data_IF_920202299681
#
_entry.id   IF_920202299681
#
_cell.length_a   1.000
_cell.length_b   1.000
_cell.length_c   1.000
_cell.angle_alpha   90.00
_cell.angle_beta   90.00
_cell.angle_gamma   90.00
#
_symmetry.space_group_name_H-M   'P 1'
#
loop_
_entity.id
_entity.type
_entity.pdbx_description
1 polymer ?
#
# COMPACT_ATOMS: atom_id res chain seq x y z
N UNK A 1 -7.95 49.71 17.70
CA UNK A 1 -7.91 50.85 16.77
C UNK A 1 -7.01 50.86 15.46
N UNK A 2 -7.07 49.11 15.12
CA UNK A 2 -7.90 49.42 13.31
C UNK A 2 -6.91 50.47 12.37
N UNK A 3 -6.92 49.75 11.34
CA UNK A 3 -7.34 49.61 10.43
C UNK A 3 -6.27 48.64 9.48
N UNK A 4 -7.07 47.34 9.03
CA UNK A 4 -6.22 46.49 7.64
C UNK A 4 -7.24 47.34 5.99
N UNK A 5 -6.40 47.18 5.42
CA UNK A 5 -6.90 46.73 4.28
C UNK A 5 -6.07 46.44 3.18
N UNK A 6 -6.58 45.69 1.93
CA UNK A 6 -5.77 44.05 1.80
C UNK A 6 -5.08 44.25 0.47
N UNK A 7 -4.36 43.55 0.40
CA UNK A 7 -3.27 43.54 -1.26
C UNK A 7 -4.55 42.61 -2.27
N UNK A 8 -4.40 43.26 -3.44
CA UNK A 8 -5.34 43.37 -4.52
C UNK A 8 -4.54 41.83 -5.51
N UNK A 9 -5.56 40.84 -5.61
CA UNK A 9 -5.04 39.97 -6.77
C UNK A 9 -5.00 40.79 -8.18
N UNK A 10 -3.28 40.39 -8.46
CA UNK A 10 -3.29 40.69 -10.03
C UNK A 10 -3.40 38.90 -10.90
N UNK A 11 -3.37 39.18 -12.24
CA UNK A 11 -4.02 37.95 -12.80
C UNK A 11 -2.76 36.69 -13.36
N UNK A 12 -3.47 35.37 -12.86
CA UNK A 12 -2.79 34.47 -13.07
C UNK A 12 -2.11 33.99 -14.08
N UNK A 13 -1.07 33.49 -14.86
CA UNK A 13 -0.53 33.25 -15.80
C UNK A 13 -1.53 31.59 -16.26
N UNK A 14 -1.51 31.76 -17.45
CA UNK A 14 -2.17 30.06 -18.02
C UNK A 14 -1.26 28.88 -17.54
N UNK A 15 -1.14 27.60 -17.02
CA UNK A 15 -0.65 27.21 -16.93
C UNK A 15 -0.68 26.37 -15.47
N UNK A 16 -1.34 26.71 -14.26
CA UNK A 16 -1.29 25.98 -13.38
C UNK A 16 -2.66 25.19 -12.98
N UNK A 17 -3.06 23.88 -13.21
CA UNK A 17 -4.33 23.80 -12.84
C UNK A 17 -4.22 23.14 -10.95
N UNK A 18 -5.06 23.83 -10.40
CA UNK A 18 -4.87 23.31 -9.09
C UNK A 18 -5.21 22.00 -8.90
N UNK A 19 -4.44 20.91 -8.70
CA UNK A 19 -4.72 19.76 -7.97
C UNK A 19 -5.72 20.22 -6.89
N UNK A 20 -6.90 19.81 -7.27
CA UNK A 20 -8.01 19.92 -6.47
C UNK A 20 -7.92 19.08 -4.64
N UNK A 21 -7.55 19.92 -3.79
CA UNK A 21 -7.59 18.53 -2.41
C UNK A 21 -8.77 17.99 -2.25
N UNK A 22 -9.98 17.77 -3.25
CA UNK A 22 -11.14 17.46 -2.72
C UNK A 22 -11.29 16.57 -2.90
N UNK A 23 -10.30 14.98 -3.21
CA UNK A 23 -10.19 13.75 -3.11
C UNK A 23 -9.51 13.37 -1.88
N UNK A 24 -8.93 13.87 -1.42
CA UNK A 24 -8.74 13.51 0.34
C UNK A 24 -9.23 13.35 1.41
N UNK A 25 -10.26 13.92 1.42
CA UNK A 25 -11.28 14.44 2.61
C UNK A 25 -12.11 13.06 2.50
N UNK A 26 -13.00 13.08 1.30
CA UNK A 26 -13.64 12.01 1.05
C UNK A 26 -12.86 10.56 0.69
N UNK A 27 -11.53 10.62 0.11
CA UNK A 27 -10.66 9.32 0.48
C UNK A 27 -10.71 8.80 1.75
N UNK A 28 -10.52 9.45 2.78
CA UNK A 28 -10.15 9.44 4.03
C UNK A 28 -11.26 9.06 4.53
N UNK A 29 -12.63 9.41 4.64
CA UNK A 29 -13.81 8.59 4.82
C UNK A 29 -14.22 7.42 4.40
N UNK A 30 -13.85 6.99 3.22
CA UNK A 30 -13.77 5.64 2.71
C UNK A 30 -13.13 4.63 3.36
N UNK A 31 -11.67 4.94 3.40
CA UNK A 31 -10.56 4.04 4.27
C UNK A 31 -10.82 4.08 5.53
N UNK A 32 -11.17 4.85 6.69
CA UNK A 32 -11.93 4.59 7.69
C UNK A 32 -12.97 3.73 7.52
N UNK A 33 -14.06 3.80 6.98
CA UNK A 33 -15.11 2.79 6.89
C UNK A 33 -14.49 1.87 6.52
N UNK A 34 -13.97 0.92 5.24
CA UNK A 34 -13.25 -0.34 5.00
C UNK A 34 -12.41 -0.77 6.07
N UNK A 35 -11.20 -0.05 6.43
CA UNK A 35 -10.53 -0.72 7.64
C UNK A 35 -11.33 -0.49 8.54
N UNK A 36 -12.64 -0.79 9.21
CA UNK A 36 -13.45 -1.12 9.90
C UNK A 36 -14.31 -2.03 9.66
N UNK A 37 -14.81 -2.42 8.64
CA UNK A 37 -15.19 -2.95 7.79
C UNK A 37 -14.64 -5.02 7.68
N UNK A 38 -12.98 -4.53 6.97
CA UNK A 38 -11.65 -5.43 6.94
C UNK A 38 -11.51 -6.13 8.95
N UNK A 39 -11.71 -5.30 9.53
CA UNK A 39 -11.03 -5.97 10.83
C UNK A 39 -12.46 -6.80 11.43
N UNK A 40 -13.76 -6.19 10.94
CA UNK A 40 -14.75 -7.35 11.27
C UNK A 40 -14.65 -8.50 10.63
N UNK A 41 -14.35 -8.51 9.64
CA UNK A 41 -13.86 -9.69 8.71
C UNK A 41 -12.60 -10.52 8.90
N UNK A 42 -11.50 -9.77 9.02
CA UNK A 42 -10.51 -10.81 9.47
C UNK A 42 -10.86 -11.35 11.28
N UNK A 43 -11.34 -10.57 12.00
CA UNK A 43 -11.88 -10.80 13.24
C UNK A 43 -12.62 -12.31 13.08
N UNK A 44 -13.49 -13.01 12.31
CA UNK A 44 -14.19 -13.82 11.68
C UNK A 44 -13.54 -15.07 11.51
N UNK A 45 -12.08 -14.77 10.56
CA UNK A 45 -11.29 -15.30 9.95
C UNK A 45 -10.78 -17.06 10.48
N UNK A 46 -11.00 -17.11 11.73
CA UNK A 46 -10.79 -18.37 12.71
C UNK A 46 -11.99 -18.55 13.18
N UNK A 47 -13.09 -18.28 12.83
CA UNK A 47 -14.84 -18.49 13.43
C UNK A 47 -14.97 -19.86 12.04
N UNK A 48 -15.95 -20.62 13.08
CA UNK A 48 -16.48 -21.52 12.32
C UNK A 48 -17.56 -21.02 11.57
N UNK A 49 -17.52 -21.00 9.84
CA UNK A 49 -18.41 -20.55 9.12
C UNK A 49 -19.39 -21.55 8.74
N UNK A 50 -20.47 -21.15 10.13
CA UNK A 50 -21.96 -22.19 9.80
C UNK A 50 -22.31 -21.44 8.47
N UNK A 51 -22.55 -21.94 7.69
CA UNK A 51 -23.63 -22.18 6.58
C UNK A 51 -25.03 -20.82 6.86
N UNK A 52 -25.38 -19.46 6.45
CA UNK A 52 -26.15 -18.81 6.62
C UNK A 52 -26.14 -18.21 7.79
N UNK A 53 -25.19 -17.97 8.79
CA UNK A 53 -24.74 -17.31 10.12
C UNK A 53 -24.87 -15.59 9.38
N UNK A 54 -24.17 -15.85 8.36
CA UNK A 54 -23.90 -14.13 7.84
C UNK A 54 -25.17 -13.71 7.29
N UNK A 55 -25.97 -14.05 7.34
CA UNK A 55 -27.80 -13.23 7.01
C UNK A 55 -28.23 -13.44 8.52
N UNK A 56 -28.07 -14.13 9.31
CA UNK A 56 -29.22 -13.45 10.82
C UNK A 56 -28.70 -12.10 10.90
N UNK A 57 -29.49 -11.21 11.65
CA UNK A 57 -29.27 -10.20 12.44
C UNK A 57 -28.42 -9.62 13.67
N UNK A 58 -27.29 -10.60 13.95
CA UNK A 58 -26.34 -10.16 14.71
C UNK A 58 -25.82 -8.90 14.62
N UNK A 59 -25.61 -7.95 15.65
CA UNK A 59 -25.09 -6.38 15.79
C UNK A 59 -24.05 -6.76 15.11
N UNK A 60 -22.98 -7.39 14.91
CA UNK A 60 -21.88 -7.59 14.07
C UNK A 60 -22.14 -7.91 12.44
N UNK A 61 -23.08 -8.55 11.88
CA UNK A 61 -23.23 -8.63 10.79
C UNK A 61 -24.25 -7.30 10.66
N UNK A 62 -25.26 -6.66 11.27
CA UNK A 62 -25.87 -5.65 10.85
C UNK A 62 -24.85 -4.33 10.71
N UNK A 63 -24.03 -4.54 11.95
CA UNK A 63 -22.78 -3.58 11.37
C UNK A 63 -21.66 -3.29 10.26
N UNK A 64 -21.15 -4.85 10.22
CA UNK A 64 -20.90 -5.56 8.45
C UNK A 64 -21.56 -4.46 7.52
N UNK A 65 -23.17 -4.69 7.36
CA UNK A 65 -24.16 -4.71 6.25
C UNK A 65 -23.81 -3.15 6.40
N UNK A 66 -24.45 -2.33 7.33
CA UNK A 66 -23.99 -0.83 7.69
C UNK A 66 -22.47 -0.53 7.09
N UNK A 67 -21.56 -0.96 7.58
CA UNK A 67 -20.31 -0.44 6.65
C UNK A 67 -20.22 -0.54 5.54
N UNK A 68 -20.77 -1.50 4.53
CA UNK A 68 -20.44 -1.99 3.41
C UNK A 68 -21.62 -1.28 2.19
N UNK A 69 -22.77 -0.90 2.84
CA UNK A 69 -23.70 -0.02 2.28
C UNK A 69 -23.19 1.34 2.25
N UNK A 70 -22.52 1.92 3.33
CA UNK A 70 -21.71 2.91 3.81
C UNK A 70 -20.36 3.57 2.57
N UNK A 71 -19.92 1.96 2.29
CA UNK A 71 -18.26 2.21 1.49
C UNK A 71 -19.20 2.06 0.02
N UNK A 72 -19.93 1.20 -0.37
CA UNK A 72 -20.73 1.33 -1.71
C UNK A 72 -21.37 2.70 -1.91
N UNK A 73 -22.14 2.98 -1.28
CA UNK A 73 -22.34 4.66 -0.99
C UNK A 73 -21.95 5.53 -2.13
N UNK A 74 -20.43 5.23 -1.22
CA UNK A 74 -19.39 6.86 -0.91
C UNK A 74 -18.39 6.33 -2.64
N UNK A 75 -18.35 5.26 -2.77
CA UNK A 75 -17.95 5.21 -4.04
C UNK A 75 -18.56 4.55 -5.50
N UNK A 76 -19.60 5.08 -5.21
CA UNK A 76 -21.13 5.28 -6.06
C UNK A 76 -21.27 6.45 -6.28
N UNK A 77 -21.05 7.20 -5.31
CA UNK A 77 -20.84 8.43 -5.70
C UNK A 77 -19.79 9.65 -6.55
N UNK A 78 -18.68 8.81 -5.81
CA UNK A 78 -17.23 9.10 -6.83
C UNK A 78 -17.44 8.90 -8.46
N UNK A 79 -17.86 7.23 -8.81
CA UNK A 79 -18.47 6.84 -10.02
C UNK A 79 -19.33 7.86 -11.18
N UNK A 80 -20.68 8.47 -9.95
CA UNK A 80 -21.80 9.30 -10.62
C UNK A 80 -20.95 10.35 -10.72
N UNK A 81 -20.16 10.87 -9.79
CA UNK A 81 -19.18 12.20 -10.37
C UNK A 81 -18.72 11.93 -11.53
N UNK A 82 -17.91 11.34 -11.54
CA UNK A 82 -17.44 10.88 -12.91
C UNK A 82 -18.38 10.94 -14.14
N UNK A 83 -18.88 9.76 -14.36
CA UNK A 83 -19.99 9.96 -15.31
C UNK A 83 -20.61 11.05 -15.82
N UNK A 84 -21.08 12.11 -14.85
CA UNK A 84 -21.57 12.81 -15.00
C UNK A 84 -20.52 14.31 -15.35
N UNK A 85 -19.25 14.36 -14.98
CA UNK A 85 -18.20 15.30 -15.91
C UNK A 85 -17.89 15.16 -17.10
N UNK A 86 -17.99 13.49 -17.63
CA UNK A 86 -17.49 13.36 -19.09
C UNK A 86 -18.77 13.65 -19.89
N UNK A 87 -20.06 13.85 -19.45
CA UNK A 87 -21.03 14.36 -20.10
C UNK A 87 -21.35 16.31 -20.41
N UNK A 88 -20.68 16.62 -19.53
CA UNK A 88 -20.35 18.14 -19.27
C UNK A 88 -19.65 18.76 -20.44
N UNK A 89 -18.43 18.05 -20.52
CA UNK A 89 -17.29 18.94 -20.83
C UNK A 89 -16.48 18.36 -22.15
N UNK A 90 -17.13 17.83 -23.20
CA UNK A 90 -16.83 17.58 -24.24
C UNK A 90 -15.74 16.45 -24.04
N UNK A 91 -14.85 16.32 -22.86
CA UNK A 91 -13.75 15.36 -22.77
C UNK A 91 -14.46 13.99 -23.05
N UNK A 92 -13.24 13.26 -24.26
CA UNK A 92 -13.42 11.92 -25.07
C UNK A 92 -12.94 11.11 -23.49
N UNK A 93 -12.53 11.18 -22.47
CA UNK A 93 -11.94 10.36 -21.57
C UNK A 93 -12.80 9.88 -19.75
N UNK A 94 -12.51 9.39 -19.33
CA UNK A 94 -12.96 9.21 -17.69
C UNK A 94 -12.14 9.94 -16.64
N UNK A 95 -10.98 10.42 -17.21
CA UNK A 95 -9.92 10.65 -16.77
C UNK A 95 -8.79 9.68 -17.33
N UNK A 96 -7.25 10.26 -16.77
CA UNK A 96 -6.41 9.40 -16.97
C UNK A 96 -5.59 8.74 -15.32
N UNK A 97 -6.65 8.44 -14.68
CA UNK A 97 -6.55 7.33 -13.60
C UNK A 97 -7.30 6.20 -13.86
N UNK A 98 -6.62 4.96 -12.82
CA UNK A 98 -7.25 3.81 -12.75
C UNK A 98 -8.61 3.38 -13.00
N UNK A 99 -9.81 4.30 -12.62
CA UNK A 99 -11.05 4.59 -12.24
C UNK A 99 -11.46 5.38 -13.43
N UNK A 100 -10.95 5.75 -14.63
CA UNK A 100 -11.05 6.56 -15.57
C UNK A 100 -10.87 5.17 -16.74
N UNK A 101 -9.76 4.57 -16.37
CA UNK A 101 -9.47 3.25 -16.96
C UNK A 101 -10.62 2.21 -17.18
N UNK A 102 -11.01 1.84 -15.86
CA UNK A 102 -12.36 0.86 -15.55
C UNK A 102 -13.73 1.21 -16.53
N UNK A 103 -13.88 2.69 -16.26
CA UNK A 103 -14.87 3.07 -17.32
C UNK A 103 -15.30 3.03 -18.76
N UNK A 104 -14.21 3.32 -18.89
CA UNK A 104 -13.87 3.35 -20.55
C UNK A 104 -13.81 1.84 -20.99
N UNK A 105 -12.77 1.00 -20.09
CA UNK A 105 -13.53 -0.37 -20.54
C UNK A 105 -14.99 -0.85 -20.10
N UNK A 106 -15.57 -0.27 -19.34
CA UNK A 106 -16.91 -0.46 -19.23
C UNK A 106 -17.98 -0.29 -20.30
N UNK A 107 -17.43 1.11 -20.92
CA UNK A 107 -18.40 1.72 -21.51
C UNK A 107 -17.88 1.28 -23.07
N UNK A 108 -17.10 0.18 -23.40
CA UNK A 108 -16.44 0.10 -24.51
C UNK A 108 -17.95 -0.38 -25.70
N UNK A 109 -18.09 0.27 -26.64
CA UNK A 109 -19.11 -0.21 -27.56
C UNK A 109 -18.69 -1.82 -27.94
N UNK A 110 -20.01 -2.58 -28.07
CA UNK A 110 -19.99 -3.83 -28.98
C UNK A 110 -19.42 -4.33 -29.82
N UNK A 111 -18.12 -4.22 -30.18
CA UNK A 111 -17.64 -4.34 -31.81
C UNK A 111 -18.54 -5.86 -31.64
N UNK A 112 -19.61 -5.65 -32.98
CA UNK A 112 -20.26 -7.20 -34.01
C UNK A 112 -20.21 -8.40 -32.79
N UNK A 113 -20.86 -7.97 -31.72
CA UNK A 113 -22.03 -8.72 -31.41
C UNK A 113 -21.37 -10.30 -30.86
N UNK A 114 -20.26 -10.20 -30.10
CA UNK A 114 -20.18 -11.13 -29.23
C UNK A 114 -19.23 -10.88 -27.76
N UNK A 115 -19.13 -9.81 -27.38
CA UNK A 115 -18.13 -9.35 -26.09
C UNK A 115 -18.92 -8.59 -25.16
N UNK A 116 -19.60 -9.10 -24.06
CA UNK A 116 -20.45 -8.03 -23.17
C UNK A 116 -19.58 -7.27 -22.70
N UNK A 117 -19.73 -5.86 -22.10
CA UNK A 117 -18.99 -5.25 -21.64
C UNK A 117 -18.27 -5.64 -20.44
N UNK A 118 -16.90 -5.19 -20.62
CA UNK A 118 -15.59 -6.10 -19.81
C UNK A 118 -15.73 -5.71 -18.56
N UNK A 119 -16.93 -4.88 -17.89
CA UNK A 119 -16.78 -4.92 -16.62
C UNK A 119 -17.84 -4.67 -16.13
N UNK A 120 -18.49 -4.47 -14.71
CA UNK A 120 -19.87 -4.02 -14.57
C UNK A 120 -19.76 -2.91 -13.64
N UNK A 121 -20.61 -2.18 -13.28
CA UNK A 121 -20.56 -0.79 -12.31
C UNK A 121 -20.58 -1.68 -10.96
N UNK A 122 -21.43 -2.82 -10.33
CA UNK A 122 -20.62 -3.54 -9.10
C UNK A 122 -19.31 -3.90 -9.31
N UNK A 123 -18.62 -4.89 -9.96
CA UNK A 123 -17.34 -4.77 -10.38
C UNK A 123 -16.19 -3.99 -10.49
N UNK A 124 -16.75 -2.95 -10.82
CA UNK A 124 -15.70 -1.83 -10.63
C UNK A 124 -15.92 -1.20 -8.79
N UNK A 125 -16.66 -0.90 -8.57
CA UNK A 125 -16.52 -0.88 -7.12
C UNK A 125 -15.80 -2.04 -6.54
N UNK A 126 -16.09 -3.43 -6.29
CA UNK A 126 -15.21 -3.67 -6.17
C UNK A 126 -13.89 -4.02 -5.83
N UNK A 127 -13.49 -3.90 -7.30
CA UNK A 127 -12.20 -3.69 -7.59
C UNK A 127 -11.57 -2.04 -7.10
N UNK A 128 -12.37 -1.25 -7.36
CA UNK A 128 -11.89 0.09 -6.17
C UNK A 128 -11.69 -0.31 -4.96
N UNK A 129 -12.81 -1.23 -3.58
CA UNK A 129 -12.62 -1.35 -2.93
C UNK A 129 -10.99 -2.28 -2.74
N UNK A 130 -10.54 -3.36 -3.57
CA UNK A 130 -9.66 -3.93 -3.40
C UNK A 130 -8.34 -2.98 -3.82
N UNK A 131 -8.12 -1.98 -4.64
CA UNK A 131 -7.31 -1.11 -5.13
C UNK A 131 -6.79 -0.19 -3.73
N UNK A 132 -8.21 0.27 -3.29
CA UNK A 132 -8.07 1.22 -1.86
C UNK A 132 -7.45 0.57 -0.84
N UNK A 133 -7.52 -1.06 -1.08
CA UNK A 133 -7.30 -1.54 0.95
C UNK A 133 -5.79 -2.02 0.60
N UNK A 134 -5.83 -2.53 -0.58
CA UNK A 134 -4.35 -3.14 -0.65
C UNK A 134 -3.36 -2.17 -0.64
N UNK A 135 -3.61 -0.76 -1.61
CA UNK A 135 -2.32 0.28 -1.99
C UNK A 135 -2.24 0.62 -0.10
N UNK A 136 -3.11 1.53 0.27
CA UNK A 136 -3.04 1.94 1.35
C UNK A 136 -3.02 1.41 2.48
N UNK A 137 -3.04 0.09 3.06
CA UNK A 137 -2.74 -0.40 4.27
C UNK A 137 -1.30 -0.66 4.15
N UNK A 138 -1.31 -1.24 3.17
CA UNK A 138 0.17 -2.33 2.67
C UNK A 138 1.59 -1.12 3.07
N UNK A 139 1.28 -0.40 2.19
CA UNK A 139 2.12 0.61 2.06
C UNK A 139 2.71 1.78 3.17
N UNK A 140 1.30 2.25 4.13
CA UNK A 140 1.27 2.94 5.23
C UNK A 140 2.21 1.93 6.67
N UNK A 141 1.50 0.90 5.94
CA UNK A 141 2.19 0.00 7.39
C UNK A 141 4.08 -0.14 7.11
N UNK A 142 4.36 -0.17 5.61
CA UNK A 142 6.07 -0.27 5.34
C UNK A 142 6.51 0.77 5.62
N UNK A 143 5.84 1.88 5.81
CA UNK A 143 6.54 3.20 5.90
C UNK A 143 6.27 3.34 7.62
N UNK A 144 5.49 2.99 7.99
CA UNK A 144 5.83 3.05 9.42
C UNK A 144 6.84 2.09 10.12
N UNK A 145 6.97 0.53 9.57
CA UNK A 145 8.05 0.07 9.66
C UNK A 145 9.68 0.91 9.06
N UNK A 146 9.61 0.92 8.19
CA UNK A 146 10.78 1.95 7.67
C UNK A 146 11.19 2.96 8.53
N UNK A 147 9.64 4.07 9.25
CA UNK A 147 10.18 5.03 10.28
C UNK A 147 10.91 4.68 12.06
N UNK A 148 10.53 2.94 11.74
CA UNK A 148 10.59 2.72 13.28
C UNK A 148 12.39 1.89 13.36
N UNK A 149 12.33 1.55 11.72
CA UNK A 149 14.04 1.23 11.32
C UNK A 149 14.84 2.12 11.51
N UNK A 150 14.78 3.85 10.60
CA UNK A 150 15.31 5.02 10.41
C UNK A 150 15.26 5.99 12.22
N UNK A 151 14.61 5.43 12.75
CA UNK A 151 14.71 6.05 14.24
C UNK A 151 15.65 5.04 15.19
N UNK A 152 16.05 3.47 14.66
CA UNK A 152 16.59 3.32 15.61
C UNK A 152 18.09 2.94 15.35
N UNK A 153 18.50 3.54 13.23
CA UNK A 153 19.36 2.84 12.99
C UNK A 153 19.85 4.29 12.38
N UNK A 154 20.12 5.74 13.25
CA UNK A 154 20.79 7.00 12.99
C UNK A 154 21.53 6.94 12.17
N UNK A 155 22.61 5.98 12.15
CA UNK A 155 23.50 5.87 11.02
C UNK A 155 22.76 5.45 9.45
N UNK A 156 21.94 4.77 9.28
CA UNK A 156 21.75 4.26 8.12
C UNK A 156 20.47 5.54 7.38
N UNK A 157 20.10 6.63 8.69
CA UNK A 157 19.11 7.35 8.57
C UNK A 157 20.64 8.52 7.91
N UNK A 158 21.43 8.22 8.19
CA UNK A 158 22.65 9.94 8.42
C UNK A 158 22.73 9.14 6.65
N UNK A 159 23.11 8.00 6.17
CA UNK A 159 23.31 7.44 4.65
C UNK A 159 22.50 7.88 3.83
N UNK A 160 21.39 7.38 4.39
CA UNK A 160 20.42 7.34 3.15
C UNK A 160 19.60 8.82 3.41
N UNK A 161 20.15 10.29 4.02
CA UNK A 161 19.85 11.24 3.92
C UNK A 161 21.27 11.72 2.89
N UNK A 162 22.05 11.39 2.69
CA UNK A 162 23.51 11.78 2.18
C UNK A 162 23.00 11.57 0.57
N UNK A 163 22.67 9.95 0.50
CA UNK A 163 21.98 9.41 -1.01
C UNK A 163 20.92 11.05 -1.65
N UNK A 164 20.01 10.60 -0.73
CA UNK A 164 18.75 11.75 -1.00
C UNK A 164 18.99 13.23 -1.50
N UNK A 165 20.03 13.53 -0.92
CA UNK A 165 20.87 14.90 -1.08
C UNK A 165 21.71 15.08 -2.66
N UNK A 166 22.47 14.23 -2.73
CA UNK A 166 23.42 13.73 -3.88
C UNK A 166 22.48 13.79 -4.91
N UNK A 167 21.45 12.61 -5.24
CA UNK A 167 20.81 12.55 -5.95
C UNK A 167 19.64 13.70 -6.50
N UNK A 168 19.47 14.32 -5.39
CA UNK A 168 18.38 15.50 -5.79
C UNK A 168 18.73 16.87 -6.22
N UNK A 169 20.06 17.23 -5.81
CA UNK A 169 21.04 18.36 -6.61
C UNK A 169 20.24 19.90 -5.35
N UNK A 170 20.71 20.83 -5.52
CA UNK A 170 20.76 21.95 -5.02
C UNK A 170 18.90 22.24 -4.34
N UNK A 171 18.03 21.59 -5.31
CA UNK A 171 16.81 22.14 -4.91
C UNK A 171 15.61 21.06 -3.99
N UNK A 172 15.35 21.17 -2.95
CA UNK A 172 14.89 20.31 -2.02
C UNK A 172 13.76 19.32 -2.40
N UNK A 173 12.90 19.90 -3.21
CA UNK A 173 11.77 18.99 -3.54
C UNK A 173 12.20 18.41 -4.89
N UNK A 174 13.26 18.24 -5.48
CA UNK A 174 13.23 17.77 -7.16
C UNK A 174 13.46 16.03 -6.91
N UNK A 175 13.81 15.75 -5.73
CA UNK A 175 14.11 13.77 -5.69
C UNK A 175 12.86 13.48 -5.29
N UNK A 176 11.56 14.00 -5.11
CA UNK A 176 10.72 13.24 -4.97
C UNK A 176 9.50 13.32 -6.01
N UNK A 177 10.11 14.54 -6.88
CA UNK A 177 9.08 14.68 -7.95
C UNK A 177 9.28 14.27 -9.42
N UNK A 178 10.47 13.03 -9.31
CA UNK A 178 11.06 12.81 -10.74
C UNK A 178 11.20 11.31 -10.35
N UNK A 179 10.78 10.87 -11.35
CA UNK A 179 10.70 9.00 -11.32
C UNK A 179 12.04 8.68 -11.44
N UNK A 180 12.95 9.36 -12.59
CA UNK A 180 14.22 9.11 -12.62
C UNK A 180 15.26 9.12 -11.07
N UNK A 181 15.20 10.27 -10.77
CA UNK A 181 15.72 10.59 -9.20
C UNK A 181 15.37 9.51 -8.30
N UNK A 182 14.04 9.18 -8.25
CA UNK A 182 13.92 8.02 -7.49
C UNK A 182 14.58 6.47 -7.66
N UNK A 183 14.49 6.45 -8.77
CA UNK A 183 15.22 5.13 -9.51
C UNK A 183 16.70 5.09 -8.51
N UNK A 184 17.37 6.06 -8.74
CA UNK A 184 18.71 6.42 -8.61
C UNK A 184 18.68 5.81 -7.07
N UNK A 185 18.04 5.91 -6.21
CA UNK A 185 18.11 6.03 -5.06
C UNK A 185 18.15 4.36 -4.35
N UNK A 186 19.63 3.67 -4.90
CA UNK A 186 19.79 2.80 -4.45
C UNK A 186 20.09 2.04 -2.81
N UNK A 187 20.36 3.19 -1.67
CA UNK A 187 20.09 2.79 -0.42
C UNK A 187 18.83 2.85 0.26
N UNK A 188 17.98 3.78 -0.46
CA UNK A 188 16.96 3.72 0.24
C UNK A 188 16.01 2.34 -0.69
N UNK A 189 16.45 2.31 -1.89
CA UNK A 189 15.84 0.61 -2.15
C UNK A 189 16.28 -0.63 -0.96
N UNK A 190 17.51 -0.85 -1.15
CA UNK A 190 18.25 -1.77 -0.22
C UNK A 190 17.72 -1.63 1.37
N UNK A 191 17.45 -0.56 2.03
CA UNK A 191 16.61 -0.34 3.60
C UNK A 191 15.36 -1.33 3.55
N UNK A 192 14.45 -0.11 2.35
CA UNK A 192 13.12 -0.84 2.03
C UNK A 192 13.00 -2.19 1.89
N UNK A 193 13.85 -2.46 1.04
CA UNK A 193 13.87 -4.20 0.94
C UNK A 193 14.08 -5.16 2.22
N UNK A 194 15.03 -4.83 2.64
CA UNK A 194 15.51 -5.13 4.32
C UNK A 194 14.49 -5.38 5.72
N UNK A 195 13.69 -3.90 5.18
CA UNK A 195 12.36 -3.23 5.89
C UNK A 195 11.23 -4.42 5.38
N UNK A 196 10.95 -4.72 4.60
CA UNK A 196 10.72 -5.34 3.74
C UNK A 196 10.33 -6.81 4.44
N UNK A 197 11.33 -7.23 4.69
CA UNK A 197 11.66 -8.66 4.80
C UNK A 197 11.59 -9.23 6.48
N UNK A 198 12.34 -8.11 7.19
CA UNK A 198 11.66 -8.18 8.71
C UNK A 198 10.29 -8.06 8.86
N UNK A 199 9.65 -6.51 8.56
CA UNK A 199 8.15 -6.25 8.90
C UNK A 199 7.40 -6.32 7.77
N UNK A 200 7.34 -7.23 7.25
CA UNK A 200 6.69 -7.35 5.61
C UNK A 200 4.88 -6.76 6.28
N UNK A 201 4.08 -5.97 5.59
CA UNK A 201 2.91 -5.62 6.04
C UNK A 201 2.16 -7.01 6.18
N UNK A 202 2.41 -8.38 5.03
CA UNK A 202 2.08 -9.23 4.98
C UNK A 202 2.56 -10.37 4.87
N UNK A 203 2.23 -11.29 6.36
CA UNK A 203 3.17 -11.94 7.22
C UNK A 203 3.21 -13.07 6.65
N UNK A 204 2.01 -13.70 6.11
CA UNK A 204 1.24 -15.32 5.42
C UNK A 204 0.62 -15.25 4.59
N UNK A 205 0.28 -15.56 3.84
CA UNK A 205 -0.54 -16.06 2.47
C UNK A 205 -1.14 -17.58 2.32
N UNK A 206 -2.59 -17.60 2.01
CA UNK A 206 -2.97 -18.89 1.76
C UNK A 206 -3.03 -19.20 0.38
N UNK A 207 -3.04 -20.39 -0.39
CA UNK A 207 -3.30 -20.66 -1.59
C UNK A 207 -4.10 -22.45 -1.54
N UNK A 208 -5.49 -22.36 -2.59
CA UNK A 208 -6.19 -23.68 -2.57
C UNK A 208 -5.65 -24.23 -3.51
N UNK A 209 -5.27 -25.68 -3.23
CA UNK A 209 -5.09 -26.38 -4.24
C UNK A 209 -6.06 -26.45 -5.72
N UNK A 210 -6.05 -26.33 -6.69
CA UNK A 210 -6.52 -26.81 -7.71
C UNK A 210 -7.08 -27.97 -8.27
N UNK A 211 -6.08 -28.84 -7.49
CA UNK A 211 -5.98 -30.39 -8.18
C UNK A 211 -5.21 -31.11 -7.08
N UNK A 212 -5.35 -32.65 -7.08
CA UNK A 212 -4.71 -33.22 -6.36
C UNK A 212 -2.85 -32.97 -6.87
N UNK A 213 -1.83 -32.76 -6.10
CA UNK A 213 -0.81 -32.67 -6.28
C UNK A 213 0.76 -33.02 -5.14
N UNK A 214 1.64 -33.04 -5.42
CA UNK A 214 3.08 -33.14 -4.42
C UNK A 214 4.02 -32.11 -4.17
N UNK A 215 3.91 -32.04 -2.78
CA UNK A 215 4.83 -30.94 -2.49
C UNK A 215 6.07 -31.50 -1.80
N UNK A 216 7.29 -31.41 -1.84
CA UNK A 216 8.15 -31.93 -1.54
C UNK A 216 8.36 -33.44 -0.83
N UNK A 217 7.39 -34.41 -1.56
CA UNK A 217 7.21 -35.83 -1.16
C UNK A 217 6.00 -35.83 -0.45
N UNK A 218 4.97 -35.03 -0.46
CA UNK A 218 3.81 -34.97 0.49
C UNK A 218 3.06 -34.93 -0.47
N UNK A 219 1.57 -36.24 -0.31
CA UNK A 219 0.28 -35.75 -1.19
C UNK A 219 -0.94 -34.81 -0.86
N UNK A 220 -0.60 -34.07 -1.60
CA UNK A 220 -1.60 -32.83 -1.46
C UNK A 220 -2.71 -32.93 -2.16
N UNK A 221 -4.09 -32.95 -1.54
CA UNK A 221 -5.14 -33.28 -2.31
C UNK A 221 -5.66 -32.09 -2.79
N UNK A 222 -6.70 -31.96 -3.74
CA UNK A 222 -7.40 -30.80 -4.12
C UNK A 222 -7.88 -30.31 -3.19
N UNK A 223 -8.04 -29.09 -3.39
CA UNK A 223 -9.32 -28.09 -1.99
C UNK A 223 -8.41 -27.96 -0.95
N UNK A 224 -7.45 -28.25 -0.73
CA UNK A 224 -6.63 -28.19 0.43
C UNK A 224 -6.06 -26.62 0.43
N UNK A 225 -6.26 -26.02 1.85
CA UNK A 225 -5.70 -24.68 1.45
C UNK A 225 -4.02 -25.22 2.44
N UNK A 226 -2.63 -24.38 1.63
CA UNK A 226 -1.72 -24.25 1.68
C UNK A 226 -1.40 -22.51 2.49
N UNK A 227 -0.99 -22.57 3.69
CA UNK A 227 -0.49 -21.65 4.01
C UNK A 227 1.46 -21.16 3.87
N UNK A 228 1.23 -20.20 3.37
CA UNK A 228 3.19 -19.70 3.18
C UNK A 228 3.24 -18.76 4.20
N UNK A 229 4.34 -19.53 5.19
CA UNK A 229 4.65 -18.46 6.39
C UNK A 229 5.61 -17.21 6.28
N UNK A 230 5.31 -16.88 5.76
CA UNK A 230 6.67 -15.68 4.92
C UNK A 230 7.13 -14.82 6.23
N UNK A 231 6.58 -14.28 6.88
CA UNK A 231 7.37 -13.80 8.79
C UNK A 231 8.73 -14.83 8.84
N UNK A 232 8.10 -16.25 9.08
CA UNK A 232 9.16 -17.04 8.99
C UNK A 232 10.14 -17.99 7.91
N UNK A 233 9.79 -17.42 6.75
CA UNK A 233 10.82 -17.67 6.14
C UNK A 233 11.54 -16.89 5.92
N UNK A 234 11.47 -15.27 6.35
CA UNK A 234 12.46 -14.26 6.05
C UNK A 234 13.20 -14.51 7.09
N UNK A 235 12.92 -15.01 7.99
CA UNK A 235 13.62 -14.94 9.55
C UNK A 235 14.50 -16.53 9.51
N UNK A 236 14.50 -17.37 8.35
CA UNK A 236 15.56 -18.58 8.59
C UNK A 236 16.30 -19.21 7.85
N UNK A 237 17.22 -18.89 9.02
CA UNK A 237 18.99 -19.08 9.02
C UNK A 237 19.17 -19.83 8.11
N UNK A 238 18.77 -20.97 7.53
CA UNK A 238 18.50 -21.78 6.37
C UNK A 238 18.78 -21.13 5.31
N UNK A 239 17.85 -20.28 5.16
CA UNK A 239 17.75 -19.39 3.83
C UNK A 239 18.12 -18.09 4.10
N UNK A 240 18.48 -17.18 4.92
CA UNK A 240 19.22 -15.87 4.96
C UNK A 240 20.67 -15.92 5.25
N UNK A 241 21.09 -17.34 6.11
CA UNK A 241 22.13 -17.23 7.04
C UNK A 241 21.83 -16.92 8.64
N UNK A 242 22.75 -16.69 9.35
CA UNK A 242 22.70 -16.84 10.82
C UNK A 242 22.81 -15.26 11.42
N UNK A 243 22.69 -14.31 10.15
CA UNK A 243 22.32 -13.08 10.70
C UNK A 243 20.83 -12.93 9.99
N UNK A 244 20.08 -13.38 9.86
CA UNK A 244 18.20 -13.90 9.89
C UNK A 244 17.79 -12.88 10.69
N UNK A 245 18.16 -13.00 11.91
CA UNK A 245 17.50 -11.80 12.71
C UNK A 245 17.68 -10.14 12.70
N UNK A 246 19.17 -10.16 11.88
CA UNK A 246 19.27 -8.40 12.21
C UNK A 246 19.04 -8.01 10.97
N UNK A 247 19.05 -6.33 11.20
CA UNK A 247 18.79 -5.64 10.16
C UNK A 247 20.13 -4.93 9.22
N UNK A 248 19.98 -5.62 8.26
CA UNK A 248 21.14 -5.40 7.36
C UNK A 248 21.42 -4.96 6.23
N UNK A 249 20.57 -3.84 5.45
CA UNK A 249 20.43 -3.39 4.41
C UNK A 249 21.18 -4.15 3.11
N UNK A 250 23.06 -4.31 3.56
CA UNK A 250 23.79 -4.77 2.67
C UNK A 250 23.45 -5.98 2.06
N UNK A 251 22.64 -6.56 2.53
CA UNK A 251 22.23 -7.83 1.88
C UNK A 251 21.86 -7.79 0.72
N UNK A 252 21.31 -6.57 0.26
CA UNK A 252 20.47 -6.57 -0.81
C UNK A 252 21.23 -5.97 -1.92
N UNK A 253 22.70 -5.55 -1.83
CA UNK A 253 23.57 -4.95 -2.66
C UNK A 253 23.81 -5.33 -4.12
N UNK A 254 23.69 -6.57 -4.30
CA UNK A 254 24.23 -7.30 -5.21
C UNK A 254 22.54 -7.46 -5.72
N UNK A 255 21.48 -7.35 -5.76
CA UNK A 255 20.50 -7.55 -6.02
C UNK A 255 19.62 -8.48 -5.28
N UNK A 256 17.73 -8.76 -5.20
CA UNK A 256 17.28 -9.69 -4.47
C UNK A 256 17.52 -10.75 -4.72
N UNK A 257 18.19 -11.54 -5.88
CA UNK A 257 18.16 -13.03 -6.69
C UNK A 257 19.26 -12.97 -5.57
N UNK A 258 20.41 -12.70 -5.09
CA UNK A 258 21.75 -12.65 -4.39
C UNK A 258 21.36 -12.43 -2.74
N UNK A 259 20.50 -11.85 -2.40
CA UNK A 259 20.26 -12.00 -0.93
C UNK A 259 20.10 -12.95 -0.13
N UNK A 260 19.77 -14.12 -0.48
CA UNK A 260 19.63 -15.64 0.24
C UNK A 260 19.88 -16.25 -0.61
N UNK A 261 19.93 -17.43 0.09
CA UNK A 261 21.02 -18.63 -0.35
C UNK A 261 19.68 -19.49 -2.12
N UNK A 262 18.17 -18.98 -1.64
CA UNK A 262 17.46 -19.06 -2.48
C UNK A 262 17.04 -17.98 -3.24
N UNK A 263 16.97 -17.93 -4.60
CA UNK A 263 17.00 -16.46 -5.33
C UNK A 263 15.65 -15.92 -5.60
N UNK A 264 14.77 -16.74 -4.39
CA UNK A 264 13.55 -16.17 -4.65
C UNK A 264 12.45 -16.14 -3.24
N UNK A 265 13.62 -16.11 -2.21
CA UNK A 265 13.34 -15.72 -0.49
C UNK A 265 12.99 -14.98 -0.38
N UNK A 266 13.06 -13.45 -0.76
CA UNK A 266 11.91 -12.19 -0.79
C UNK A 266 10.47 -12.41 -1.51
N UNK A 267 10.03 -12.98 -0.06
CA UNK A 267 8.25 -13.31 -0.70
C UNK A 267 7.41 -11.83 -0.43
N UNK A 268 8.13 -10.91 0.29
CA UNK A 268 6.80 -9.86 0.41
C UNK A 268 6.04 -9.57 -0.29
N UNK A 269 6.25 -9.39 -1.24
CA UNK A 269 5.20 -9.20 -2.67
C UNK A 269 4.76 -10.99 -3.35
N UNK A 270 4.99 -11.63 -2.69
CA UNK A 270 4.61 -13.02 -2.91
C UNK A 270 5.38 -13.32 -4.69
N UNK A 271 5.32 -14.49 -5.11
CA UNK A 271 5.71 -14.36 -6.14
C UNK A 271 4.71 -15.55 -7.22
N UNK A 272 4.92 -15.71 -8.70
CA UNK A 272 4.08 -16.61 -9.65
C UNK A 272 2.97 -15.72 -9.79
N UNK A 273 1.60 -16.36 -10.57
CA UNK A 273 0.63 -15.49 -11.10
C UNK A 273 -0.16 -14.99 -10.45
N UNK A 274 0.14 -15.15 -9.23
CA UNK A 274 -0.53 -14.04 -8.03
C UNK A 274 0.33 -13.05 -6.83
N UNK A 275 1.87 -12.80 -7.40
CA UNK A 275 2.43 -11.95 -7.51
C UNK A 275 2.39 -10.34 -7.46
N UNK A 276 1.70 -9.70 -6.46
CA UNK A 276 1.59 -8.26 -6.35
C UNK A 276 1.72 -7.27 -7.51
N UNK A 277 0.62 -6.74 -8.08
CA UNK A 277 0.83 -5.86 -9.05
C UNK A 277 0.92 -4.87 -8.98
N UNK A 278 0.66 -4.83 -7.61
CA UNK A 278 1.44 -2.89 -7.10
C UNK A 278 2.93 -2.86 -6.59
N UNK A 279 3.74 -3.92 -7.08
CA UNK A 279 4.75 -4.03 -6.20
C UNK A 279 5.74 -2.86 -6.55
N UNK A 280 5.90 -2.36 -8.09
CA UNK A 280 6.50 -1.08 -8.55
C UNK A 280 6.13 0.06 -7.93
N UNK A 281 4.88 0.29 -8.13
CA UNK A 281 3.87 1.43 -7.66
C UNK A 281 4.24 1.63 -5.81
N UNK A 282 3.96 0.80 -5.18
CA UNK A 282 4.62 0.39 -3.34
C UNK A 282 5.94 1.11 -3.45
N UNK A 283 6.88 0.51 -4.70
CA UNK A 283 8.56 0.78 -4.24
C UNK A 283 8.20 2.26 -4.47
N UNK A 284 7.70 2.41 -5.61
CA UNK A 284 8.21 4.41 -5.83
C UNK A 284 7.55 5.41 -4.93
N UNK A 285 6.50 4.96 -4.18
CA UNK A 285 5.62 5.40 -3.13
C UNK A 285 6.19 5.61 -2.42
N UNK A 286 7.09 4.76 -1.75
CA UNK A 286 7.82 4.36 -0.51
C UNK A 286 9.35 5.26 -0.85
N UNK A 287 9.76 5.06 -1.88
CA UNK A 287 10.89 5.76 -1.82
C UNK A 287 10.66 7.13 -1.73
N UNK A 288 9.76 7.70 -2.53
CA UNK A 288 9.55 9.08 -2.55
C UNK A 288 9.15 9.92 -1.23
N UNK A 289 8.10 9.11 -0.21
CA UNK A 289 7.97 9.58 0.74
C UNK A 289 9.00 9.40 2.09
N UNK A 290 10.16 8.47 1.90
CA UNK A 290 11.03 8.18 2.71
C UNK A 290 11.83 9.47 1.95
N UNK A 291 12.20 9.89 1.27
CA UNK A 291 13.56 10.86 0.49
C UNK A 291 12.64 12.39 1.24
N UNK A 292 11.19 12.47 1.17
CA UNK A 292 10.75 13.80 1.52
C UNK A 292 11.17 13.68 3.48
N UNK A 293 11.10 12.14 4.08
CA UNK A 293 11.10 12.57 5.34
C UNK A 293 12.62 13.02 5.89
N UNK A 294 13.51 12.48 4.62
CA UNK A 294 14.99 12.46 5.18
C UNK A 294 15.41 13.41 4.80
N UNK A 295 14.65 14.52 3.80
CA UNK A 295 14.77 16.05 3.55
C UNK A 295 14.60 17.13 4.70
N UNK A 296 13.52 16.37 5.39
CA UNK A 296 12.83 17.49 5.90
C UNK A 296 12.96 17.17 7.77
N UNK A 297 13.60 16.20 7.85
CA UNK A 297 13.20 15.43 9.43
C UNK A 297 14.48 14.59 9.59
N UNK A 298 15.11 14.69 11.05
CA UNK A 298 15.64 13.46 11.98
C UNK A 298 14.04 13.00 12.37
N UNK A 299 14.56 11.77 12.64
CA UNK A 299 13.59 10.29 13.48
C UNK A 299 14.10 10.11 14.76
N UNK A 300 13.70 10.31 15.72
CA UNK A 300 14.25 9.46 17.28
C UNK A 300 12.85 8.72 18.12
N UNK A 301 13.06 7.76 17.99
CA UNK A 301 12.05 6.91 18.81
C UNK A 301 11.71 7.25 19.99
N UNK A 302 10.55 7.44 20.40
CA UNK A 302 9.62 8.02 21.63
C UNK A 302 10.37 6.84 22.66
N UNK A 303 10.60 7.43 23.59
CA UNK A 303 10.61 6.59 24.92
C UNK A 303 9.10 6.19 25.87
N UNK A 304 8.17 6.43 24.69
CA UNK A 304 6.70 5.88 25.09
C UNK A 304 6.78 4.83 24.25
N UNK A 305 7.65 4.26 23.29
CA UNK A 305 7.30 3.46 22.22
C UNK A 305 7.29 1.73 23.18
N UNK A 306 6.53 1.15 22.91
CA UNK A 306 6.20 -0.37 23.09
C UNK A 306 6.28 -1.29 22.02
N UNK A 307 7.44 -2.05 21.93
CA UNK A 307 7.74 -2.57 20.65
C UNK A 307 7.19 -4.26 20.74
N UNK A 308 5.47 -3.81 19.95
CA UNK A 308 4.76 -4.89 20.18
C UNK A 308 4.15 -5.23 18.72
N UNK A 309 4.52 -5.74 17.55
CA UNK A 309 3.95 -6.12 16.82
C UNK A 309 2.92 -7.09 16.62
N UNK A 310 2.03 -6.62 15.92
CA UNK A 310 0.68 -8.18 16.12
C UNK A 310 0.33 -7.80 14.49
N UNK A 311 -0.10 -9.05 14.00
CA UNK A 311 -0.55 -9.13 13.25
C UNK A 311 -2.10 -9.72 12.87
N UNK A 312 -2.87 -8.78 12.18
CA UNK A 312 -4.26 -9.05 12.10
C UNK A 312 -4.84 -9.60 10.65
N UNK A 313 -4.04 -8.48 9.69
CA UNK A 313 -4.50 -8.46 8.43
C UNK A 313 -3.31 -8.07 7.71
N UNK A 314 -2.50 -7.28 8.32
CA UNK A 314 -1.08 -6.42 8.05
C UNK A 314 -0.77 -6.09 9.51
N UNK A 315 0.66 -6.51 9.15
CA UNK A 315 1.81 -6.59 10.56
C UNK A 315 1.89 -4.98 10.63
N UNK A 316 1.81 -4.71 12.04
CA UNK A 316 1.88 -3.30 12.51
C UNK A 316 2.00 -3.14 14.24
N UNK A 317 2.14 -2.03 14.56
CA UNK A 317 2.61 -1.84 15.70
C UNK A 317 1.48 -1.54 16.71
N UNK A 318 1.15 -2.61 17.65
CA UNK A 318 0.04 -2.59 18.10
C UNK A 318 -0.87 -1.64 19.01
N UNK A 319 0.44 -0.54 19.25
CA UNK A 319 0.44 0.64 20.33
C UNK A 319 0.44 1.63 19.39
N UNK A 320 0.89 1.34 18.68
CA UNK A 320 1.14 2.58 17.28
C UNK A 320 2.87 2.81 17.34
N UNK A 321 3.38 3.93 16.56
CA UNK A 321 4.62 4.35 16.32
C UNK A 321 4.87 5.32 17.14
N UNK A 322 4.56 6.14 17.96
CA UNK A 322 5.16 7.37 18.58
C UNK A 322 6.80 7.64 18.00
N UNK A 323 7.21 8.17 17.46
CA UNK A 323 8.34 8.69 16.67
C UNK A 323 8.44 10.22 16.86
N UNK A 324 9.23 10.51 17.84
CA UNK A 324 10.13 12.10 17.73
C UNK A 324 10.49 13.07 15.99
N UNK A 325 10.00 13.74 15.78
CA UNK A 325 10.44 14.23 14.76
C UNK A 325 11.03 15.81 14.49
N UNK A 326 12.41 16.19 14.50
CA UNK A 326 12.94 16.82 14.56
C UNK A 326 13.07 17.81 13.48
N UNK A 327 12.65 18.68 12.90
CA UNK A 327 13.11 19.21 11.19
C UNK A 327 14.37 19.96 11.07
N UNK A 328 15.20 19.09 10.01
CA UNK A 328 16.42 19.56 9.71
C UNK A 328 16.52 21.41 9.64
N UNK A 329 17.60 21.83 10.10
CA UNK A 329 17.38 23.50 9.74
C UNK A 329 18.05 23.59 8.17
#
# INVERSE_FOLDING_TARGET
>A
MDSRQPWSHGPSAPGTYPLHCWGYVEGKKVFLAQRELQFLAFSTVFDVQVPGFRYLPTEKNLKTWKLDRKVRAMLMDIIKTRLATKNTTNGSRYGNDLLGMMLEASSAPEEQGKTPALMSLDEIIDECKTFFFAGHDTTSHLLTWTSFLLSTHPEWQERLREEVRCEGGDDDDTVARTGDALNKLKLVNMFLLETLRLYAPVSLINRKTSADLEVGGVKVPEGTILTIPIATIHRDKEVWGEDAGEFRPERFENGVARAAKHPNALLSFSSGPRSCIGQSFAMVEAKAVVAMMLQRFSMELSPKYVHAPMDVLTLRPRHGLPVILKTLK
#
